data_IF_007331617040
#
_entry.id   IF_007331617040
#
_cell.length_a   1.000
_cell.length_b   1.000
_cell.length_c   1.000
_cell.angle_alpha   90.00
_cell.angle_beta   90.00
_cell.angle_gamma   90.00
#
_symmetry.space_group_name_H-M   'P 1'
#
loop_
_entity.id
_entity.type
_entity.pdbx_description
1 polymer ?
#
# COMPACT_ATOMS: atom_id res chain seq x y z
N UNK A 1 -25.51 32.74 -33.43
CA UNK A 1 -25.00 33.01 -34.98
C UNK A 1 -23.49 32.52 -34.92
N UNK A 2 -22.75 32.87 -33.84
CA UNK A 2 -21.32 32.30 -34.02
C UNK A 2 -20.99 31.45 -33.77
N UNK A 3 -21.52 30.48 -33.74
CA UNK A 3 -20.96 28.54 -33.88
C UNK A 3 -21.30 28.07 -34.81
N UNK A 4 -21.45 28.98 -35.86
CA UNK A 4 -21.80 28.01 -37.36
C UNK A 4 -20.03 28.51 -38.21
N UNK A 5 -19.40 30.04 -37.70
CA UNK A 5 -18.48 30.25 -38.54
C UNK A 5 -17.09 29.66 -38.22
N UNK A 6 -17.25 29.15 -36.82
CA UNK A 6 -15.88 28.09 -36.26
C UNK A 6 -15.61 27.09 -36.96
N UNK A 7 -16.74 26.31 -37.79
CA UNK A 7 -16.64 25.11 -38.40
C UNK A 7 -16.00 24.96 -40.05
N UNK A 8 -16.14 26.38 -39.76
CA UNK A 8 -15.74 26.17 -41.85
C UNK A 8 -14.08 26.58 -42.05
N UNK A 9 -13.35 26.54 -40.68
CA UNK A 9 -12.20 26.86 -40.75
C UNK A 9 -11.07 25.77 -40.12
N UNK A 10 -11.73 24.08 -40.10
CA UNK A 10 -11.13 23.09 -39.32
C UNK A 10 -10.71 22.36 -40.99
N UNK A 11 -9.45 21.87 -41.50
CA UNK A 11 -9.07 21.40 -42.49
C UNK A 11 -9.65 20.27 -42.54
N UNK A 12 -10.49 19.87 -44.24
CA UNK A 12 -11.46 18.92 -43.79
C UNK A 12 -10.58 17.36 -43.97
N UNK A 13 -9.18 17.46 -43.72
CA UNK A 13 -8.22 16.56 -43.48
C UNK A 13 -7.38 15.96 -42.52
N UNK A 14 -8.12 16.57 -41.30
CA UNK A 14 -7.52 16.65 -39.45
C UNK A 14 -8.53 15.13 -39.26
N UNK A 15 -7.35 14.16 -39.49
CA UNK A 15 -7.95 12.94 -38.59
C UNK A 15 -8.39 13.38 -37.52
N UNK A 16 -9.97 12.99 -37.69
CA UNK A 16 -10.97 12.82 -36.49
C UNK A 16 -10.12 12.25 -35.54
N UNK A 17 -9.23 13.02 -34.02
CA UNK A 17 -8.78 12.68 -32.95
C UNK A 17 -9.78 11.37 -31.96
N UNK A 18 -10.21 10.92 -32.19
CA UNK A 18 -10.79 10.48 -31.14
C UNK A 18 -10.43 10.28 -29.66
N UNK A 19 -10.79 11.37 -28.65
CA UNK A 19 -10.54 11.49 -27.45
C UNK A 19 -10.74 9.54 -26.28
N UNK A 20 -11.70 9.28 -26.89
CA UNK A 20 -11.56 7.89 -26.17
C UNK A 20 -10.73 6.59 -26.81
N UNK A 21 -9.91 6.59 -27.76
CA UNK A 21 -8.85 6.31 -28.41
C UNK A 21 -7.41 6.49 -27.14
N UNK A 22 -7.34 7.92 -26.51
CA UNK A 22 -6.58 8.31 -25.86
C UNK A 22 -6.28 8.22 -24.01
N UNK A 23 -7.97 8.01 -24.19
CA UNK A 23 -8.58 7.63 -22.47
C UNK A 23 -7.96 6.52 -22.09
N UNK A 24 -7.13 6.07 -21.48
CA UNK A 24 -7.11 4.84 -20.21
C UNK A 24 -7.85 5.19 -19.66
N UNK A 25 -8.99 3.64 -19.23
CA UNK A 25 -9.46 4.10 -18.27
C UNK A 25 -8.72 3.72 -16.84
N UNK A 26 -9.04 4.52 -15.44
CA UNK A 26 -8.05 4.35 -14.63
C UNK A 26 -8.05 2.70 -14.28
N UNK A 27 -7.16 2.17 -13.62
CA UNK A 27 -6.63 0.82 -13.11
C UNK A 27 -7.84 0.58 -11.96
N UNK A 28 -8.15 -0.65 -12.30
CA UNK A 28 -9.21 -1.14 -11.09
C UNK A 28 -8.22 -2.05 -10.46
N UNK A 29 -8.02 -1.55 -9.17
CA UNK A 29 -6.54 -2.56 -8.74
C UNK A 29 -7.66 -3.51 -7.72
N UNK A 30 -9.09 -3.51 -7.50
CA UNK A 30 -9.81 -4.95 -7.33
C UNK A 30 -9.80 -5.93 -7.88
N UNK A 31 -9.42 -5.63 -9.36
CA UNK A 31 -9.64 -6.70 -10.43
C UNK A 31 -8.23 -7.48 -9.72
N UNK A 32 -7.22 -7.20 -9.14
CA UNK A 32 -5.77 -7.46 -8.98
C UNK A 32 -6.52 -8.56 -7.61
N UNK A 33 -5.61 -9.88 -7.35
CA UNK A 33 -5.42 -10.28 -6.01
C UNK A 33 -5.17 -9.54 -4.42
N UNK A 34 -5.75 -9.34 -3.30
CA UNK A 34 -5.54 -8.48 -2.76
C UNK A 34 -4.53 -8.88 -2.30
N UNK A 35 -3.53 -7.53 -1.40
CA UNK A 35 -2.17 -7.87 -1.42
C UNK A 35 -2.33 -8.83 0.23
N UNK A 36 -2.64 -9.07 0.87
CA UNK A 36 -3.16 -9.97 2.05
C UNK A 36 -2.87 -11.48 1.68
N UNK A 37 -3.99 -11.77 0.38
CA UNK A 37 -3.95 -13.03 -0.48
C UNK A 37 -2.54 -13.99 -0.39
N UNK A 38 -1.56 -13.57 -0.75
CA UNK A 38 0.01 -13.79 -1.05
C UNK A 38 0.65 -14.07 0.74
N UNK A 39 0.01 -13.76 1.67
CA UNK A 39 1.06 -13.09 2.65
C UNK A 39 1.26 -14.99 3.57
N UNK A 40 -0.08 -16.06 3.51
CA UNK A 40 0.08 -16.69 3.84
C UNK A 40 1.29 -17.94 3.22
N UNK A 41 1.40 -17.69 1.58
CA UNK A 41 2.50 -18.70 1.37
C UNK A 41 3.91 -18.27 1.72
N UNK A 42 3.98 -16.84 1.28
CA UNK A 42 5.46 -15.95 2.07
C UNK A 42 5.61 -16.61 3.74
N UNK A 43 4.51 -16.70 4.41
CA UNK A 43 5.00 -17.08 5.10
C UNK A 43 4.79 -18.31 6.01
N UNK A 44 4.75 -19.57 5.25
CA UNK A 44 4.58 -20.70 5.04
C UNK A 44 5.50 -22.06 4.18
N UNK A 45 5.22 -21.54 2.90
CA UNK A 45 5.42 -22.37 2.08
C UNK A 45 7.49 -21.95 1.65
N UNK A 46 6.96 -20.74 1.56
CA UNK A 46 8.26 -19.81 1.06
C UNK A 46 9.06 -19.06 2.32
N UNK A 47 8.79 -19.81 3.95
CA UNK A 47 9.48 -19.23 4.69
C UNK A 47 10.87 -19.39 4.71
N UNK A 48 11.32 -20.09 4.22
CA UNK A 48 13.26 -20.46 4.20
C UNK A 48 13.57 -19.63 3.25
N UNK A 49 12.81 -19.01 2.31
CA UNK A 49 13.21 -18.96 0.75
C UNK A 49 13.48 -17.18 1.05
N UNK A 50 14.70 -16.97 -0.68
CA UNK A 50 14.59 -15.81 -0.03
C UNK A 50 13.65 -14.87 -0.94
N UNK A 51 12.56 -13.81 -0.88
CA UNK A 51 11.79 -13.70 -1.60
C UNK A 51 12.23 -12.37 -2.79
N UNK A 52 13.45 -11.27 -2.02
CA UNK A 52 13.58 -10.08 -2.31
C UNK A 52 15.28 -10.32 -1.91
N UNK A 53 15.83 -9.68 -2.89
CA UNK A 53 17.17 -9.26 -2.70
C UNK A 53 17.22 -7.36 -2.99
N UNK A 54 17.63 -6.90 -1.55
CA UNK A 54 17.89 -5.04 -2.06
C UNK A 54 18.81 -4.91 -1.37
N UNK A 55 19.91 -4.03 -2.65
CA UNK A 55 21.14 -3.65 -2.19
C UNK A 55 20.82 -2.35 -2.44
N UNK A 56 21.89 -1.25 -1.25
CA UNK A 56 21.62 0.02 -1.07
C UNK A 56 20.47 1.09 -0.52
N UNK A 57 19.60 -0.12 -0.33
CA UNK A 57 18.83 0.42 0.76
C UNK A 57 19.02 1.15 2.57
N UNK A 58 19.07 2.24 2.96
CA UNK A 58 19.44 2.89 4.20
C UNK A 58 19.14 1.70 5.37
N UNK A 59 19.68 1.47 6.11
CA UNK A 59 19.33 0.36 7.37
C UNK A 59 18.72 0.60 7.83
N UNK A 60 17.53 -0.15 8.70
CA UNK A 60 16.39 -0.09 9.14
C UNK A 60 15.25 0.68 8.33
N UNK A 61 15.61 0.76 6.67
CA UNK A 61 13.88 1.26 6.16
C UNK A 61 13.49 0.09 5.98
N UNK A 62 12.08 -0.08 5.57
CA UNK A 62 10.87 -1.35 5.37
C UNK A 62 10.90 -0.90 3.86
N UNK A 63 10.38 -2.37 3.48
CA UNK A 63 10.28 -2.27 1.99
C UNK A 63 8.60 -2.95 2.00
N UNK A 64 7.38 -2.00 1.67
CA UNK A 64 5.94 -2.00 1.78
C UNK A 64 5.50 -2.47 0.53
N UNK A 65 4.35 -3.57 0.14
CA UNK A 65 4.00 -4.18 -0.93
C UNK A 65 2.96 -3.46 -1.27
N UNK A 66 1.71 -3.14 0.01
CA UNK A 66 0.68 -2.47 -0.85
C UNK A 66 0.15 -1.66 0.77
N UNK A 67 -0.72 -0.29 0.49
CA UNK A 67 -1.26 0.15 1.55
C UNK A 67 -2.56 -0.33 1.66
N UNK A 68 -3.54 -0.72 2.61
CA UNK A 68 -4.86 -1.15 3.23
C UNK A 68 -5.24 -0.17 3.48
N UNK A 69 -6.26 0.97 3.29
CA UNK A 69 -6.84 1.59 4.43
C UNK A 69 -8.34 1.92 4.62
N UNK A 70 -8.78 0.54 4.39
CA UNK A 70 -10.42 0.50 4.51
C UNK A 70 -10.26 -0.93 5.14
N UNK A 71 -11.39 -1.21 6.45
CA UNK A 71 -11.38 -2.29 7.15
C UNK A 71 -12.96 -2.38 7.11
N UNK A 72 -13.55 -3.53 7.06
CA UNK A 72 -15.26 -3.71 7.17
C UNK A 72 -15.37 -4.54 8.39
N UNK A 73 -14.64 -4.53 9.21
CA UNK A 73 -14.98 -5.20 10.17
C UNK A 73 -14.74 -6.75 10.49
N UNK A 74 -13.89 -7.06 9.01
CA UNK A 74 -13.66 -8.67 8.87
C UNK A 74 -12.29 -8.66 7.89
N UNK A 75 -12.27 -7.57 7.24
CA UNK A 75 -10.97 -7.62 6.06
C UNK A 75 -10.51 -6.34 6.08
N UNK A 76 -8.96 -6.04 5.92
CA UNK A 76 -8.30 -5.11 5.27
C UNK A 76 -7.80 -4.79 3.70
N UNK A 77 -8.37 -4.16 3.32
CA UNK A 77 -8.66 -3.91 1.33
C UNK A 77 -8.48 -2.52 1.31
N UNK A 78 -8.25 -2.12 -0.19
CA UNK A 78 -8.11 -0.99 -0.76
C UNK A 78 -9.70 -0.52 -0.27
N UNK A 79 -9.40 0.98 -0.45
CA UNK A 79 -10.51 1.82 -0.67
C UNK A 79 -11.61 1.91 -2.06
N UNK A 80 -12.41 1.99 -1.92
CA UNK A 80 -13.14 1.92 -3.74
C UNK A 80 -13.48 3.34 -3.66
N UNK A 81 -12.86 4.46 -2.76
CA UNK A 81 -13.02 5.61 -3.32
C UNK A 81 -12.09 6.27 -4.50
N UNK A 82 -12.46 6.96 -5.57
CA UNK A 82 -11.86 7.30 -6.58
C UNK A 82 -11.55 8.94 -5.51
N UNK A 83 -10.65 9.28 -4.25
CA UNK A 83 -10.51 10.21 -4.00
C UNK A 83 -8.96 10.49 -4.06
N UNK A 84 -8.41 11.65 -4.29
CA UNK A 84 -7.11 11.84 -4.20
C UNK A 84 -6.18 11.01 -3.05
N UNK A 85 -5.45 10.75 -3.03
CA UNK A 85 -4.85 9.58 -1.84
C UNK A 85 -5.34 8.47 -1.43
N UNK A 86 -6.89 8.30 -2.31
CA UNK A 86 -7.21 5.97 -1.62
C UNK A 86 -6.18 5.43 -2.47
N UNK A 87 -6.19 4.38 -1.43
CA UNK A 87 -5.49 3.10 -1.68
C UNK A 87 -5.67 2.67 -2.76
N UNK A 88 -7.18 3.09 -3.65
CA UNK A 88 -7.67 2.55 -4.82
C UNK A 88 -6.89 3.42 -6.29
N UNK A 89 -6.02 4.73 -5.90
CA UNK A 89 -5.97 6.04 -6.81
C UNK A 89 -4.98 5.33 -7.63
N UNK A 90 -4.51 3.82 -7.99
CA UNK A 90 -3.73 3.95 -9.50
C UNK A 90 -3.22 4.75 -10.51
N UNK A 91 -2.31 5.32 -10.99
CA UNK A 91 -2.45 6.02 -11.91
C UNK A 91 -0.95 5.24 -12.74
N UNK A 92 -1.04 4.98 -14.55
CA UNK A 92 0.08 5.02 -15.18
C UNK A 92 1.34 5.89 -14.90
N UNK A 93 2.48 5.54 -14.36
CA UNK A 93 3.67 6.64 -14.66
C UNK A 93 4.54 6.70 -15.63
N UNK A 94 4.85 7.56 -15.95
CA UNK A 94 5.88 7.86 -17.08
C UNK A 94 7.69 7.30 -16.31
N UNK A 95 8.62 7.92 -16.57
CA UNK A 95 9.80 7.89 -16.28
C UNK A 95 10.12 8.49 -15.13
N UNK A 96 9.33 9.68 -14.15
CA UNK A 96 9.23 10.14 -13.09
C UNK A 96 7.92 10.05 -12.55
N UNK A 97 7.59 9.83 -11.32
CA UNK A 97 7.20 10.27 -10.54
C UNK A 97 6.86 11.82 -9.86
N UNK A 98 5.85 12.26 -10.14
CA UNK A 98 6.01 13.71 -9.21
C UNK A 98 5.47 13.56 -7.65
N UNK A 99 5.59 13.64 -6.98
CA UNK A 99 5.48 13.92 -5.26
C UNK A 99 4.56 15.24 -5.03
N UNK A 100 3.67 15.09 -4.34
CA UNK A 100 3.05 16.21 -4.05
C UNK A 100 3.38 16.23 -2.28
N UNK A 101 4.59 15.90 -1.75
CA UNK A 101 5.18 15.68 -0.76
C UNK A 101 6.29 16.33 -0.31
N UNK A 102 6.20 16.46 1.28
CA UNK A 102 7.33 16.90 2.02
C UNK A 102 8.77 16.55 1.54
N UNK A 103 9.65 16.74 1.03
CA UNK A 103 11.23 16.57 0.60
C UNK A 103 12.35 16.53 1.79
N UNK A 104 11.46 16.74 2.95
CA UNK A 104 12.17 16.36 4.19
C UNK A 104 13.12 15.02 4.17
N UNK A 105 12.69 14.16 4.00
CA UNK A 105 13.16 12.45 3.89
C UNK A 105 14.45 12.72 3.83
N UNK A 106 15.29 10.92 3.73
CA UNK A 106 16.49 10.71 3.20
C UNK A 106 16.29 10.10 1.87
N UNK A 107 16.93 10.81 0.89
CA UNK A 107 16.76 10.27 -0.32
C UNK A 107 17.57 9.11 -0.33
N UNK A 108 17.40 8.19 -1.16
CA UNK A 108 18.10 6.87 -1.69
C UNK A 108 18.41 6.29 -3.02
N UNK A 109 18.57 5.67 -3.68
CA UNK A 109 18.42 4.99 -4.35
C UNK A 109 18.75 3.11 -4.11
N UNK A 110 17.94 2.40 -4.03
CA UNK A 110 18.07 0.82 -4.13
C UNK A 110 17.93 0.18 -4.82
N UNK A 111 18.04 -0.45 -5.54
CA UNK A 111 18.45 -2.11 -6.34
C UNK A 111 17.63 -3.22 -6.03
N UNK A 112 16.09 -3.87 -6.65
CA UNK A 112 15.63 -4.41 -6.17
C UNK A 112 16.01 -5.91 -7.16
N UNK A 113 15.94 -6.97 -6.42
CA UNK A 113 15.97 -8.51 -7.38
C UNK A 113 14.91 -9.23 -6.85
N UNK A 114 14.10 -9.34 -7.37
CA UNK A 114 13.07 -10.75 -7.46
C UNK A 114 13.52 -12.19 -7.26
N UNK A 115 13.14 -12.61 -6.42
CA UNK A 115 14.17 -14.24 -6.55
C UNK A 115 12.72 -15.36 -6.56
N UNK A 116 12.80 -16.46 -6.32
CA UNK A 116 11.94 -17.81 -6.59
C UNK A 116 11.08 -17.73 -5.43
N UNK A 117 10.01 -17.80 -5.38
CA UNK A 117 8.53 -17.75 -4.82
C UNK A 117 7.99 -16.79 -4.56
N UNK A 118 8.62 -15.65 -5.11
CA UNK A 118 7.81 -14.36 -5.29
C UNK A 118 6.85 -14.36 -6.51
N UNK A 119 5.36 -14.04 -5.81
CA UNK A 119 4.20 -14.23 -7.07
C UNK A 119 3.54 -12.92 -6.65
N UNK A 120 3.39 -11.61 -6.90
CA UNK A 120 2.52 -10.65 -6.69
C UNK A 120 2.20 -9.78 -8.11
N UNK A 121 1.32 -9.27 -7.75
CA UNK A 121 0.82 -7.85 -8.31
C UNK A 121 1.28 -6.38 -7.67
N UNK A 122 1.70 -6.77 -6.59
CA UNK A 122 2.20 -5.59 -5.98
C UNK A 122 3.57 -5.51 -6.04
N UNK A 123 4.01 -4.46 -6.35
CA UNK A 123 5.63 -4.23 -6.56
C UNK A 123 6.09 -3.28 -5.16
N UNK A 124 7.52 -4.25 -4.70
CA UNK A 124 7.91 -3.94 -3.33
C UNK A 124 8.16 -2.98 -3.14
N UNK A 125 8.31 -1.37 -2.62
CA UNK A 125 8.61 -0.39 -2.60
C UNK A 125 9.54 -0.10 -1.61
N UNK A 126 10.70 0.61 -0.77
CA UNK A 126 10.72 1.41 0.27
C UNK A 126 10.47 2.73 0.77
N UNK A 127 9.80 3.82 0.16
CA UNK A 127 9.61 5.10 0.03
C UNK A 127 8.95 5.79 -0.49
N UNK A 128 8.53 7.21 -1.19
CA UNK A 128 7.91 7.65 -1.76
C UNK A 128 8.97 7.84 -2.90
N UNK A 129 8.46 7.07 -3.59
CA UNK A 129 9.20 6.85 -5.13
C UNK A 129 9.26 8.38 -5.94
N UNK A 130 10.49 9.00 -6.89
CA UNK A 130 10.37 9.50 -7.76
C UNK A 130 10.99 9.30 -9.11
N UNK A 131 11.00 7.76 -8.82
CA UNK A 131 11.44 7.20 -9.98
C UNK A 131 11.28 6.04 -9.92
N UNK A 132 11.14 5.15 -10.78
CA UNK A 132 11.09 3.23 -10.68
C UNK A 132 12.09 3.08 -12.34
N UNK A 133 12.81 2.51 -12.22
CA UNK A 133 13.06 2.20 -13.39
C UNK A 133 13.56 0.47 -13.62
N UNK A 134 12.94 0.11 -14.27
CA UNK A 134 13.28 -1.59 -14.73
C UNK A 134 14.10 -1.82 -15.90
N UNK A 135 15.35 -2.99 -14.98
CA UNK A 135 15.86 -3.85 -15.99
C UNK A 135 15.79 -3.55 -17.84
N UNK A 136 14.26 -3.92 -17.92
CA UNK A 136 13.85 -4.36 -19.50
C UNK A 136 12.51 -3.14 -19.53
N UNK A 137 12.78 -2.56 -20.64
CA UNK A 137 11.20 -1.59 -20.69
C UNK A 137 10.05 -1.80 -20.83
N UNK A 138 10.09 -3.57 -20.99
CA UNK A 138 8.96 -4.10 -21.36
C UNK A 138 7.85 -3.84 -19.77
N UNK A 139 8.51 -3.89 -19.00
CA UNK A 139 7.54 -3.30 -17.29
C UNK A 139 7.50 -2.04 -17.31
N UNK A 140 7.88 -1.20 -17.78
CA UNK A 140 7.44 0.55 -17.82
C UNK A 140 6.11 0.38 -17.77
N UNK A 141 6.40 0.32 -18.91
CA UNK A 141 4.30 0.66 -19.58
C UNK A 141 3.52 -0.31 -18.59
N UNK A 142 3.93 -1.42 -17.97
CA UNK A 142 2.78 -1.78 -17.47
C UNK A 142 2.81 -1.80 -15.26
N UNK A 143 3.54 -0.59 -15.31
CA UNK A 143 3.88 0.09 -14.29
C UNK A 143 2.80 1.28 -13.75
N UNK A 144 2.06 1.49 -12.46
CA UNK A 144 1.18 1.82 -12.17
C UNK A 144 1.44 2.10 -10.29
N UNK A 145 1.27 3.53 -10.10
CA UNK A 145 1.32 4.19 -8.72
C UNK A 145 0.73 4.95 -8.36
N UNK A 146 0.71 4.94 -6.58
CA UNK A 146 -0.58 5.58 -6.20
C UNK A 146 0.91 6.28 -5.30
N UNK A 147 0.74 7.73 -5.69
CA UNK A 147 1.38 8.60 -4.92
C UNK A 147 0.86 9.13 -3.67
N UNK A 148 -0.76 8.81 -3.35
CA UNK A 148 -1.08 9.49 -2.15
C UNK A 148 -0.74 8.16 -0.41
N UNK A 149 -0.28 6.80 -1.22
CA UNK A 149 0.10 5.70 -0.25
C UNK A 149 1.18 5.08 -0.63
N UNK A 150 2.13 5.79 -1.33
CA UNK A 150 3.28 5.52 -2.15
C UNK A 150 3.79 4.02 -2.32
N UNK A 151 2.71 2.98 -3.00
CA UNK A 151 2.86 1.46 -3.42
C UNK A 151 2.56 1.97 -4.74
N UNK A 152 3.32 0.59 -5.34
CA UNK A 152 3.32 0.15 -6.88
C UNK A 152 1.83 -1.23 -7.15
N UNK A 153 1.87 -1.02 -8.42
CA UNK A 153 1.68 -1.94 -9.15
C UNK A 153 2.00 -2.07 -10.58
N UNK A 154 2.09 -3.56 -10.95
CA UNK A 154 2.94 -4.23 -11.79
C UNK A 154 1.92 -5.29 -12.40
N UNK A 155 1.40 -3.91 -13.83
CA UNK A 155 -0.30 -5.06 -14.28
C UNK A 155 0.76 -6.38 -14.57
N UNK A 156 1.76 -6.81 -14.89
CA UNK A 156 2.21 -7.92 -15.73
C UNK A 156 2.80 -8.70 -15.03
N UNK A 157 2.68 -8.50 -13.37
CA UNK A 157 2.87 -9.42 -11.98
C UNK A 157 4.42 -8.95 -11.80
N UNK A 158 4.48 -9.46 -10.54
CA UNK A 158 6.05 -9.29 -9.69
C UNK A 158 6.53 -10.60 -10.02
N UNK A 159 7.67 -11.36 -10.55
CA UNK A 159 7.74 -12.73 -10.77
C UNK A 159 9.15 -12.83 -10.77
N UNK A 160 9.86 -14.14 -10.18
CA UNK A 160 11.03 -14.41 -10.38
C UNK A 160 11.66 -13.21 -11.60
N UNK A 161 13.46 -13.00 -11.37
CA UNK A 161 13.90 -12.34 -12.48
C UNK A 161 13.88 -10.82 -12.46
N UNK A 162 12.45 -10.52 -12.16
CA UNK A 162 12.51 -8.90 -12.41
C UNK A 162 13.44 -8.32 -11.34
N UNK A 163 13.73 -6.98 -12.33
CA UNK A 163 14.88 -6.40 -11.57
C UNK A 163 14.60 -5.41 -11.80
N UNK A 164 15.00 -4.43 -10.72
CA UNK A 164 14.30 -2.66 -11.03
C UNK A 164 15.07 -2.00 -9.50
N UNK A 165 15.29 -0.73 -10.36
CA UNK A 165 16.00 0.49 -8.85
C UNK A 165 14.35 1.79 -9.08
N UNK A 166 14.45 1.35 -7.58
CA UNK A 166 13.93 2.54 -6.85
C UNK A 166 14.59 4.13 -6.41
N UNK A 167 14.54 5.14 -6.91
CA UNK A 167 14.99 6.29 -6.73
C UNK A 167 13.94 7.28 -6.09
N UNK A 168 14.46 7.77 -4.53
CA UNK A 168 13.27 8.18 -3.99
C UNK A 168 13.87 8.76 -2.25
N UNK A 169 12.64 9.05 -1.45
CA UNK A 169 12.33 9.38 -0.24
C UNK A 169 11.98 8.93 0.90
N UNK A 170 12.74 8.22 2.05
CA UNK A 170 12.10 7.71 3.01
C UNK A 170 12.05 8.95 4.12
N UNK A 171 10.58 8.87 4.61
CA UNK A 171 10.47 9.49 5.79
C UNK A 171 11.06 9.20 7.18
N UNK A 172 11.54 10.62 7.50
CA UNK A 172 12.11 10.58 8.87
C UNK A 172 10.84 9.78 9.94
N UNK A 173 11.52 8.59 10.61
CA UNK A 173 10.92 7.53 11.83
C UNK A 173 10.47 8.79 12.84
N UNK A 174 9.92 9.07 13.59
CA UNK A 174 9.73 9.96 15.26
C UNK A 174 9.81 8.91 16.08
N UNK A 175 10.55 9.14 16.82
CA UNK A 175 11.44 8.68 18.27
C UNK A 175 9.70 8.21 18.96
N UNK A 176 9.80 7.75 19.77
CA UNK A 176 8.69 7.14 20.71
C UNK A 176 8.35 8.34 21.48
N UNK A 177 9.37 9.20 21.97
CA UNK A 177 8.64 10.49 22.60
C UNK A 177 7.72 11.51 21.76
N UNK A 178 8.47 11.93 20.84
CA UNK A 178 7.89 11.92 19.80
C UNK A 178 6.11 11.73 19.18
N UNK A 179 6.18 10.49 19.24
CA UNK A 179 5.05 9.94 19.35
C UNK A 179 3.56 10.62 20.10
N UNK A 180 4.38 10.08 21.48
CA UNK A 180 3.91 10.13 22.90
C UNK A 180 3.61 11.49 22.71
N UNK A 181 3.84 12.18 22.32
CA UNK A 181 3.34 13.79 22.42
C UNK A 181 2.04 14.37 21.07
N UNK A 182 2.13 13.46 20.11
CA UNK A 182 0.92 13.25 19.33
C UNK A 182 -0.62 13.29 19.15
N UNK A 183 -1.27 14.44 19.00
CA UNK A 183 -2.53 14.16 19.12
C UNK A 183 -3.25 13.37 17.50
N UNK A 184 -3.94 12.86 17.81
CA UNK A 184 -5.04 12.28 16.20
C UNK A 184 -5.18 13.38 15.27
N UNK A 185 -5.12 13.19 14.31
CA UNK A 185 -5.28 13.84 13.54
C UNK A 185 -6.58 13.59 13.17
N UNK A 186 -7.35 15.45 12.57
CA UNK A 186 -8.45 15.00 12.08
C UNK A 186 -9.30 14.59 10.84
N UNK A 187 -9.53 13.41 10.40
CA UNK A 187 -9.43 13.20 9.00
C UNK A 187 -11.45 12.15 9.43
N UNK A 188 -11.75 12.08 8.12
CA UNK A 188 -12.68 11.32 8.67
C UNK A 188 -12.54 9.46 8.42
N UNK A 189 -12.37 8.56 9.28
CA UNK A 189 -11.83 7.63 9.11
C UNK A 189 -12.97 6.70 8.72
N UNK A 190 -12.77 5.64 8.05
CA UNK A 190 -13.60 4.66 7.65
C UNK A 190 -14.80 3.99 8.79
N UNK A 191 -15.85 3.60 7.80
CA UNK A 191 -16.76 3.04 9.10
C UNK A 191 -16.38 1.45 9.17
N UNK A 192 -15.69 0.96 10.08
CA UNK A 192 -15.57 0.11 11.24
C UNK A 192 -16.55 -1.30 10.87
N UNK A 193 -17.71 -0.94 10.87
CA UNK A 193 -19.05 -1.75 11.14
C UNK A 193 -18.86 -2.38 12.50
N UNK A 194 -19.28 -3.31 12.76
CA UNK A 194 -19.59 -3.91 13.79
C UNK A 194 -18.45 -4.17 14.79
N UNK A 195 -17.59 -3.65 15.67
CA UNK A 195 -16.36 -4.29 16.15
C UNK A 195 -16.80 -4.96 17.40
N UNK A 196 -16.49 -5.97 17.36
CA UNK A 196 -16.53 -7.55 18.70
C UNK A 196 -16.18 -6.81 20.19
N UNK A 197 -17.05 -6.89 20.91
CA UNK A 197 -16.70 -6.73 22.31
C UNK A 197 -15.41 -7.00 23.18
N UNK A 198 -14.71 -8.31 22.43
CA UNK A 198 -13.60 -8.26 22.49
C UNK A 198 -12.25 -7.45 22.21
N UNK A 199 -12.56 -6.89 20.89
CA UNK A 199 -11.46 -5.90 20.36
C UNK A 199 -11.47 -5.11 21.38
N UNK A 200 -12.98 -4.49 21.70
CA UNK A 200 -12.94 -3.15 22.16
C UNK A 200 -12.61 -3.25 23.74
N UNK A 201 -12.55 -4.00 24.59
CA UNK A 201 -12.26 -4.47 25.83
C UNK A 201 -10.36 -4.62 25.45
N UNK A 202 -10.12 -5.39 24.67
CA UNK A 202 -8.89 -5.35 24.52
C UNK A 202 -7.84 -4.34 24.07
N UNK A 203 -8.78 -3.08 23.26
CA UNK A 203 -8.06 -2.13 23.13
C UNK A 203 -7.58 -1.02 24.30
N UNK A 204 -8.96 -1.40 25.19
CA UNK A 204 -9.17 -0.48 26.45
C UNK A 204 -8.39 -0.92 27.92
N UNK A 205 -8.09 -2.28 27.54
CA UNK A 205 -6.95 -2.62 28.42
C UNK A 205 -5.59 -2.55 27.92
N UNK A 206 -4.98 -2.03 27.04
CA UNK A 206 -3.84 -1.82 26.41
C UNK A 206 -3.59 -0.28 26.48
N UNK A 207 -4.46 0.46 25.76
CA UNK A 207 -3.87 1.41 25.11
C UNK A 207 -5.59 2.91 26.73
N UNK A 208 -6.60 2.56 27.37
CA UNK A 208 -7.07 3.22 27.84
C UNK A 208 -6.59 4.26 28.91
N UNK A 209 -6.97 4.72 29.27
CA UNK A 209 -6.59 6.35 30.16
C UNK A 209 -5.04 6.98 29.74
N UNK A 210 -4.44 6.75 28.50
CA UNK A 210 -3.62 7.50 27.69
C UNK A 210 -4.19 9.04 27.42
N UNK A 211 -2.83 9.78 28.26
CA UNK A 211 -3.29 10.92 27.56
C UNK A 211 -3.52 11.68 26.12
N UNK A 212 -2.71 10.98 25.35
CA UNK A 212 -2.42 11.45 24.01
C UNK A 212 -2.73 10.26 22.90
N UNK A 213 -2.94 10.53 21.69
CA UNK A 213 -3.50 9.48 20.81
C UNK A 213 -1.97 8.81 20.22
N UNK A 214 -1.38 9.69 20.34
CA UNK A 214 0.16 8.74 20.20
C UNK A 214 0.67 7.77 21.08
N UNK A 215 0.22 8.24 22.59
CA UNK A 215 0.67 7.40 23.83
C UNK A 215 -0.76 6.52 23.36
N UNK A 216 -1.41 6.83 23.48
CA UNK A 216 -2.55 5.35 23.27
C UNK A 216 -2.41 4.32 21.77
N UNK A 217 -1.71 5.11 21.28
CA UNK A 217 -1.04 3.89 19.69
C UNK A 217 0.17 3.40 20.25
N UNK A 218 1.09 3.51 20.60
CA UNK A 218 2.54 3.23 21.37
C UNK A 218 1.76 2.33 22.63
N UNK A 219 1.11 2.61 23.29
CA UNK A 219 0.77 1.53 24.36
C UNK A 219 -0.07 0.47 23.62
N UNK A 220 -1.12 0.12 22.70
CA UNK A 220 -1.43 -0.45 21.95
C UNK A 220 -0.70 -1.50 21.17
N UNK A 221 0.02 -0.73 20.15
CA UNK A 221 1.68 -1.68 19.93
C UNK A 221 2.03 -2.55 20.62
N UNK A 222 2.53 -1.86 21.74
CA UNK A 222 3.65 -2.35 23.04
C UNK A 222 2.54 -3.78 23.46
N UNK A 223 1.07 -3.81 23.72
CA UNK A 223 0.15 -4.25 24.12
C UNK A 223 0.50 -5.82 23.47
N UNK A 224 0.04 -5.30 22.09
CA UNK A 224 -0.21 -6.35 21.15
C UNK A 224 0.85 -7.15 21.03
N UNK A 225 2.01 -6.50 20.85
CA UNK A 225 3.87 -7.08 21.10
C UNK A 225 3.93 -7.80 22.08
N UNK A 226 3.33 -7.96 23.25
CA UNK A 226 4.64 -8.55 23.75
C UNK A 226 3.09 -9.52 25.07
N UNK A 227 1.53 -9.56 24.50
CA UNK A 227 0.57 -10.40 24.60
C UNK A 227 0.11 -11.08 23.34
N UNK A 228 0.23 -10.39 22.50
CA UNK A 228 0.00 -11.05 21.00
C UNK A 228 0.45 -12.27 20.30
N UNK A 229 -0.08 -12.75 19.51
CA UNK A 229 -0.22 -14.33 18.55
C UNK A 229 -0.15 -13.63 17.71
N UNK A 230 0.65 -14.09 16.29
CA UNK A 230 0.96 -13.67 15.27
C UNK A 230 -0.14 -15.18 14.42
N UNK A 231 -1.36 -14.65 13.83
CA UNK A 231 -1.70 -16.00 13.20
C UNK A 231 -2.39 -15.15 11.98
N UNK A 232 -1.79 -16.20 10.37
CA UNK A 232 -2.23 -16.09 9.87
C UNK A 232 -3.08 -16.39 9.00
N UNK A 233 -4.34 -17.48 9.92
CA UNK A 233 -5.46 -18.11 9.81
C UNK A 233 -5.58 -19.63 9.35
N UNK A 234 -6.45 -19.93 9.81
CA UNK A 234 -6.60 -21.51 9.77
C UNK A 234 -7.14 -21.85 8.53
N UNK A 235 -7.95 -21.20 7.93
CA UNK A 235 -8.50 -21.38 6.43
C UNK A 235 -8.23 -20.88 5.25
N UNK A 236 -7.61 -21.38 4.47
CA UNK A 236 -7.09 -20.83 3.07
C UNK A 236 -7.99 -19.76 2.21
N UNK A 237 -9.11 -19.57 2.89
CA UNK A 237 -10.21 -18.20 1.62
C UNK A 237 -10.50 -17.15 2.40
N UNK A 238 -9.86 -16.89 3.55
CA UNK A 238 -10.23 -15.62 4.65
C UNK A 238 -8.89 -15.52 5.42
N UNK A 239 -7.96 -14.90 4.96
CA UNK A 239 -6.15 -14.50 5.13
C UNK A 239 -6.61 -13.48 6.15
N UNK A 240 -7.41 -12.61 6.56
CA UNK A 240 -7.21 -11.50 7.80
C UNK A 240 -8.17 -10.98 8.71
N UNK A 241 -8.90 -12.59 9.36
CA UNK A 241 -9.59 -12.34 10.33
C UNK A 241 -8.36 -12.54 11.64
N UNK A 242 -7.61 -13.15 11.71
CA UNK A 242 -6.93 -13.99 12.53
C UNK A 242 -6.15 -13.09 13.61
N UNK A 243 -5.68 -11.82 13.14
CA UNK A 243 -4.79 -10.77 14.13
C UNK A 243 -5.82 -10.25 15.14
N UNK A 244 -6.89 -10.68 15.22
CA UNK A 244 -8.12 -9.86 15.79
C UNK A 244 -8.35 -10.72 17.44
N UNK A 245 -8.77 -11.98 16.53
CA UNK A 245 -9.88 -13.01 16.93
C UNK A 245 -8.87 -14.11 18.08
N UNK A 246 -7.58 -13.84 17.97
CA UNK A 246 -6.62 -15.36 18.52
C UNK A 246 -6.28 -14.95 20.26
N UNK A 247 -6.39 -13.93 20.48
CA UNK A 247 -6.63 -13.86 22.09
C UNK A 247 -8.03 -14.37 22.90
N UNK A 248 -8.85 -14.61 22.20
CA UNK A 248 -10.16 -15.11 22.41
C UNK A 248 -10.27 -16.48 22.84
N UNK A 249 -9.50 -17.32 21.86
CA UNK A 249 -9.42 -18.52 22.07
C UNK A 249 -8.59 -19.46 23.14
N UNK A 250 -7.80 -18.19 23.90
CA UNK A 250 -7.17 -18.88 24.99
C UNK A 250 -7.30 -19.31 25.96
N UNK A 251 -8.69 -17.88 26.33
CA UNK A 251 -9.23 -18.03 27.51
C UNK A 251 -10.33 -19.13 27.56
N UNK A 252 -10.67 -19.60 26.83
CA UNK A 252 -12.33 -21.07 26.64
C UNK A 252 -11.48 -22.45 27.22
N UNK A 253 -10.44 -22.29 27.96
CA UNK A 253 -9.93 -23.69 28.00
C UNK A 253 -10.23 -23.68 30.52
#
# INVERSE_FOLDING_TARGET
>A
AGAVAVGACLPVHATRTILRDHYEPPLAPFDYASPMSGMRAYLKEHKADTLLTVRNLPAGASVRLAVMDRFDGNVWNLSNTRIAGASSNYTRMGLRITQDGDDSGTWFTAMFDVRDGMRDDWLPLAGAATQVTFATNANADDFYYNTGTESGLLTSGVRSGLAYTETGTLARRPSDDEIRQTQAARIALPDAGDIPNAVRRMAEAFAGGQPTAGAAALALANGLRDNGWFSHGLVDDYPSLCLLYTSDAADDK
#
